data_IF_422776099865
#
_entry.id   IF_422776099865
#
_cell.length_a   1.000
_cell.length_b   1.000
_cell.length_c   1.000
_cell.angle_alpha   90.00
_cell.angle_beta   90.00
_cell.angle_gamma   90.00
#
_symmetry.space_group_name_H-M   'P 1'
#
loop_
_entity.id
_entity.type
_entity.pdbx_description
1 polymer ?
#
# COMPACT_ATOMS: atom_id res chain seq x y z
N UNK A 1 10.63 -13.72 4.08
CA UNK A 1 10.15 -12.89 3.94
C UNK A 1 10.75 -11.84 3.72
N UNK A 2 10.75 -11.23 2.15
CA UNK A 2 11.86 -10.45 1.31
C UNK A 2 11.39 -9.12 1.01
N UNK A 3 12.21 -8.38 2.32
CA UNK A 3 11.63 -6.81 2.47
C UNK A 3 13.23 -6.24 2.18
N UNK A 4 12.66 -5.52 1.59
CA UNK A 4 14.45 -4.56 0.83
C UNK A 4 14.13 -3.73 2.11
N UNK A 5 15.98 -3.36 2.31
CA UNK A 5 16.33 -2.63 3.43
C UNK A 5 17.65 -2.12 2.81
N UNK A 6 17.31 -0.41 2.95
CA UNK A 6 18.43 0.50 2.79
C UNK A 6 18.89 1.16 4.38
N UNK A 7 20.14 0.91 4.31
CA UNK A 7 20.68 1.69 5.68
C UNK A 7 21.65 2.34 5.41
N UNK A 8 21.82 3.31 6.34
CA UNK A 8 23.08 4.31 6.59
C UNK A 8 23.29 4.96 7.93
N UNK A 9 24.27 5.77 7.92
CA UNK A 9 24.32 6.29 9.12
C UNK A 9 23.45 6.87 10.15
N UNK A 10 22.54 7.74 9.04
CA UNK A 10 21.18 8.70 10.02
C UNK A 10 19.79 8.03 9.79
N UNK A 11 19.36 6.75 9.25
CA UNK A 11 18.43 6.40 8.37
C UNK A 11 18.74 4.53 8.37
N UNK A 12 17.12 4.37 8.69
CA UNK A 12 16.95 3.09 8.11
C UNK A 12 15.79 3.35 7.09
N UNK A 13 15.84 2.61 5.84
CA UNK A 13 14.15 2.60 5.37
C UNK A 13 13.96 0.99 4.77
N UNK A 14 12.37 0.81 4.63
CA UNK A 14 11.93 -0.84 4.96
C UNK A 14 11.08 -0.52 3.91
N UNK A 15 11.07 -1.56 3.24
CA UNK A 15 9.48 -1.73 2.08
C UNK A 15 9.56 -3.22 1.87
N UNK A 16 7.97 -3.39 1.70
CA UNK A 16 7.06 -4.12 1.38
C UNK A 16 6.16 -4.55 1.34
N UNK A 17 5.48 -5.56 0.95
CA UNK A 17 4.50 -5.95 1.15
C UNK A 17 3.77 -6.08 2.50
N UNK A 18 2.81 -5.75 3.06
CA UNK A 18 1.95 -6.04 4.06
C UNK A 18 1.23 -7.66 4.39
N UNK A 19 2.36 -8.73 5.23
CA UNK A 19 1.40 -9.88 5.46
C UNK A 19 0.30 -10.26 6.32
N UNK A 20 -0.68 -10.56 5.35
CA UNK A 20 -2.08 -10.52 6.63
C UNK A 20 -2.18 -11.80 6.73
N UNK A 21 -2.06 -12.05 8.27
CA UNK A 21 -1.85 -12.90 9.31
C UNK A 21 -3.46 -13.44 9.71
N UNK A 22 -3.44 -15.02 10.26
CA UNK A 22 -4.44 -14.93 10.62
C UNK A 22 -5.43 -14.34 11.75
N UNK A 23 -7.14 -14.48 11.72
CA UNK A 23 -7.37 -13.56 13.11
C UNK A 23 -6.79 -14.24 14.20
N UNK A 24 -6.16 -15.55 14.43
CA UNK A 24 -5.85 -15.95 15.84
C UNK A 24 -4.13 -16.27 15.69
N UNK A 25 -3.80 -15.53 15.00
CA UNK A 25 -2.14 -15.43 15.18
C UNK A 25 -2.13 -14.37 16.89
N UNK A 26 -1.05 -15.22 17.42
CA UNK A 26 -0.71 -14.99 18.62
C UNK A 26 0.86 -14.46 18.79
N UNK A 27 1.31 -14.08 17.67
CA UNK A 27 2.82 -14.00 17.66
C UNK A 27 3.02 -12.26 17.49
N UNK A 28 4.00 -11.52 17.89
CA UNK A 28 4.40 -10.11 17.01
C UNK A 28 3.63 -9.70 16.13
N UNK A 29 2.96 -9.04 15.85
CA UNK A 29 2.88 -7.75 14.76
C UNK A 29 3.56 -6.97 14.99
N UNK A 30 3.99 -6.43 13.84
CA UNK A 30 5.29 -5.50 13.65
C UNK A 30 4.57 -4.88 12.23
N UNK A 31 5.37 -3.64 12.11
CA UNK A 31 4.48 -2.67 10.66
C UNK A 31 4.67 -3.17 9.40
N UNK A 32 4.96 -4.74 9.43
CA UNK A 32 4.41 -5.40 8.44
C UNK A 32 3.76 -6.60 8.15
N UNK A 33 3.13 -6.71 8.76
CA UNK A 33 2.27 -7.42 9.15
C UNK A 33 0.90 -6.93 10.06
N UNK A 34 -0.53 -7.61 9.48
CA UNK A 34 -1.88 -6.71 9.42
C UNK A 34 -2.44 -8.62 9.81
N UNK A 35 -3.82 -8.27 10.60
CA UNK A 35 -4.91 -9.46 10.65
C UNK A 35 -5.69 -9.73 9.24
N UNK A 36 -5.52 -10.66 9.23
CA UNK A 36 -6.39 -11.22 7.74
C UNK A 36 -7.99 -10.38 7.18
N UNK A 37 -8.47 -10.01 8.51
CA UNK A 37 -9.63 -9.04 8.54
C UNK A 37 -9.90 -7.67 7.76
N UNK A 38 -7.94 -7.41 7.46
CA UNK A 38 -7.84 -6.32 6.67
C UNK A 38 -7.40 -6.63 5.47
N UNK A 39 -7.07 -7.92 4.52
CA UNK A 39 -6.68 -8.41 3.92
C UNK A 39 -7.37 -7.49 2.26
N UNK A 40 -8.26 -7.08 2.37
CA UNK A 40 -9.05 -6.35 1.08
C UNK A 40 -8.27 -4.81 0.94
N UNK A 41 -7.29 -4.45 1.92
CA UNK A 41 -6.45 -3.23 1.68
C UNK A 41 -5.62 -3.42 0.77
N UNK A 42 -4.62 -5.11 0.77
CA UNK A 42 -3.55 -5.11 -0.36
C UNK A 42 -2.25 -3.83 -0.07
N UNK A 43 -2.14 -4.06 0.74
CA UNK A 43 -1.17 -2.95 1.42
C UNK A 43 0.78 -2.74 0.82
N UNK A 44 0.87 -1.97 0.17
CA UNK A 44 2.29 -1.76 0.13
C UNK A 44 2.98 -0.30 1.24
N UNK A 45 4.09 -1.02 2.08
CA UNK A 45 4.45 -0.03 3.43
C UNK A 45 5.77 0.32 3.12
N UNK A 46 6.18 1.82 3.21
CA UNK A 46 7.73 2.23 3.47
C UNK A 46 7.61 2.89 4.98
N UNK A 47 8.89 2.27 5.35
CA UNK A 47 9.10 2.47 7.10
C UNK A 47 10.35 3.07 6.75
N UNK A 48 10.60 4.19 7.52
CA UNK A 48 11.53 5.01 7.92
C UNK A 48 12.19 5.20 9.54
N UNK A 49 12.92 4.78 9.74
CA UNK A 49 13.72 5.16 11.00
C UNK A 49 14.51 6.02 10.81
N UNK A 50 14.74 6.96 11.71
CA UNK A 50 15.44 8.13 11.36
C UNK A 50 16.20 8.03 13.47
N UNK A 51 17.47 8.29 12.91
CA UNK A 51 18.36 8.33 14.31
C UNK A 51 18.94 9.87 14.67
N UNK A 52 18.22 10.54 13.74
CA UNK A 52 18.11 12.38 13.55
C UNK A 52 17.04 12.87 14.24
N UNK A 53 16.75 13.92 15.15
CA UNK A 53 15.57 14.53 15.31
C UNK A 53 15.60 15.32 14.41
N UNK A 54 16.12 15.51 13.51
CA UNK A 54 15.27 16.33 12.32
C UNK A 54 13.91 15.74 11.63
N UNK A 55 12.93 16.28 11.25
CA UNK A 55 12.08 15.92 10.21
C UNK A 55 12.35 15.18 9.00
N UNK A 56 11.56 13.86 8.52
CA UNK A 56 12.07 13.45 7.28
C UNK A 56 11.21 14.52 6.44
N UNK A 57 11.45 14.58 5.15
CA UNK A 57 11.24 14.91 4.38
C UNK A 57 10.54 14.54 2.63
N UNK A 58 9.61 13.53 2.93
CA UNK A 58 9.60 12.76 1.48
C UNK A 58 8.96 13.51 0.40
N UNK A 59 9.36 13.71 -0.76
CA UNK A 59 9.20 13.96 -1.81
C UNK A 59 8.67 12.61 -3.06
N UNK A 60 7.01 12.75 -3.06
CA UNK A 60 6.65 11.68 -3.64
C UNK A 60 6.53 11.74 -5.61
N UNK A 61 6.66 12.29 -5.56
CA UNK A 61 5.90 13.10 -6.95
C UNK A 61 4.76 13.22 -7.59
N UNK A 62 4.44 13.56 -8.74
CA UNK A 62 2.86 13.12 -9.24
C UNK A 62 2.79 11.77 -9.30
N UNK A 63 1.73 11.24 -8.97
CA UNK A 63 1.12 9.55 -9.17
C UNK A 63 -0.19 9.81 -9.67
N UNK A 64 -0.14 11.00 -10.65
CA UNK A 64 -1.74 10.66 -12.15
C UNK A 64 -1.28 9.41 -12.85
N UNK A 65 -0.25 9.37 -13.01
CA UNK A 65 0.15 7.57 -13.75
C UNK A 65 -0.66 6.49 -13.57
N UNK A 66 -0.73 6.37 -12.30
CA UNK A 66 -1.48 5.15 -11.38
C UNK A 66 -2.41 5.67 -10.13
N UNK A 67 -2.87 7.31 -10.61
CA UNK A 67 -4.04 7.82 -9.80
C UNK A 67 -4.81 9.11 -10.47
N UNK A 68 -6.32 8.89 -10.34
CA UNK A 68 -7.29 9.99 -10.93
C UNK A 68 -7.95 10.18 -9.59
N UNK A 69 -8.33 11.44 -9.92
CA UNK A 69 -9.41 12.21 -8.99
C UNK A 69 -10.52 12.00 -10.09
N UNK A 70 -11.90 12.07 -9.43
CA UNK A 70 -13.26 12.09 -10.04
C UNK A 70 -14.13 12.44 -8.98
N UNK A 71 -14.87 13.19 -9.71
CA UNK A 71 -16.44 13.58 -9.10
C UNK A 71 -16.73 12.40 -8.62
N UNK A 72 -17.60 12.09 -7.22
CA UNK A 72 -18.41 11.16 -7.00
C UNK A 72 -19.88 11.06 -7.76
N UNK A 73 -20.10 11.90 -8.62
CA UNK A 73 -20.83 11.68 -9.75
C UNK A 73 -20.36 10.79 -10.93
N UNK A 74 -19.32 10.92 -11.07
CA UNK A 74 -19.05 10.12 -12.69
C UNK A 74 -18.32 8.82 -11.86
N UNK A 75 -18.18 8.37 -10.46
CA UNK A 75 -17.63 7.32 -9.96
C UNK A 75 -18.72 6.50 -10.62
N UNK A 76 -19.96 6.86 -10.34
CA UNK A 76 -20.96 5.50 -10.47
C UNK A 76 -21.03 5.03 -12.39
N UNK A 77 -20.65 5.95 -13.04
CA UNK A 77 -20.72 5.70 -14.18
C UNK A 77 -19.13 4.99 -15.13
N UNK A 78 -18.32 4.93 -14.60
CA UNK A 78 -17.00 4.65 -15.18
C UNK A 78 -17.06 2.93 -14.10
N UNK A 79 -17.75 2.93 -13.08
CA UNK A 79 -17.72 1.66 -12.83
C UNK A 79 -18.56 0.38 -13.10
N UNK A 80 -19.79 1.22 -14.17
CA UNK A 80 -20.46 0.31 -15.07
C UNK A 80 -19.65 -0.05 -16.29
N UNK A 81 -18.79 1.13 -16.83
CA UNK A 81 -18.12 0.77 -18.16
C UNK A 81 -16.89 0.04 -18.00
N UNK A 82 -16.25 -0.19 -17.06
CA UNK A 82 -15.43 -0.97 -17.24
C UNK A 82 -15.39 -2.51 -16.61
N UNK A 83 -16.97 -2.70 -16.27
CA UNK A 83 -17.67 -3.68 -15.92
C UNK A 83 -18.10 -4.68 -17.20
N UNK A 84 -18.55 -3.60 -18.32
CA UNK A 84 -18.90 -3.96 -19.61
C UNK A 84 -17.50 -4.32 -20.44
N UNK A 85 -16.62 -3.79 -20.56
CA UNK A 85 -15.00 -4.16 -20.58
C UNK A 85 -14.74 -5.72 -20.05
N UNK A 86 -15.08 -5.76 -19.07
CA UNK A 86 -14.36 -7.16 -17.90
C UNK A 86 -15.29 -7.81 -19.02
N UNK A 87 -16.62 -8.04 -18.76
CA UNK A 87 -17.87 -9.32 -19.17
C UNK A 87 -18.02 -9.15 -20.86
N UNK A 88 -16.65 -8.28 -21.75
CA UNK A 88 -16.65 -8.62 -23.02
C UNK A 88 -15.39 -10.01 -23.10
N UNK A 89 -14.25 -9.47 -22.60
CA UNK A 89 -13.45 -10.41 -22.60
C UNK A 89 -13.84 -11.93 -21.71
N UNK A 90 -14.77 -12.47 -21.20
CA UNK A 90 -14.78 -13.65 -20.63
C UNK A 90 -16.46 -14.23 -21.52
N UNK A 91 -17.20 -13.25 -22.56
CA UNK A 91 -18.03 -13.93 -23.17
C UNK A 91 -17.44 -14.43 -24.74
#
# INVERSE_FOLDING_TARGET
MNRAIKKSDFYTISASNVEYLPSFFDGKVDLFNKLDEYAWQKEWRLAIGSNTKEPFKINVGSIEDISKKIKISEFKNKMVEQNKELNFYFS
#
